data_IF_275972102139
#
_entry.id   IF_275972102139
#
_cell.length_a   1.000
_cell.length_b   1.000
_cell.length_c   1.000
_cell.angle_alpha   90.00
_cell.angle_beta   90.00
_cell.angle_gamma   90.00
#
_symmetry.space_group_name_H-M   'P 1'
#
loop_
_entity.id
_entity.type
_entity.pdbx_description
1 polymer ?
#
# COMPACT_ATOMS: atom_id res chain seq x y z
N UNK A 1 -1.47 10.60 13.17
CA UNK A 1 -1.65 10.22 12.48
C UNK A 1 -0.13 9.13 12.54
N UNK A 2 -0.08 7.70 12.34
CA UNK A 2 1.17 6.59 12.99
C UNK A 2 1.93 6.27 11.71
N UNK A 3 2.83 5.90 11.71
CA UNK A 3 3.98 4.83 10.39
C UNK A 3 3.13 3.86 9.55
N UNK A 4 1.88 3.60 10.29
CA UNK A 4 1.59 2.55 9.19
C UNK A 4 0.00 2.86 8.54
N UNK A 5 -0.85 4.07 9.16
CA UNK A 5 -1.23 4.50 8.29
C UNK A 5 -0.34 5.59 7.20
N UNK A 6 0.73 5.85 7.33
CA UNK A 6 1.92 6.37 6.03
C UNK A 6 1.95 5.30 5.65
N UNK A 7 2.29 4.37 5.72
CA UNK A 7 3.08 2.85 4.98
C UNK A 7 1.81 2.70 4.16
N UNK A 8 0.59 2.61 4.49
CA UNK A 8 -0.83 2.11 3.83
C UNK A 8 -0.94 3.30 2.50
N UNK A 9 -1.22 4.40 2.92
CA UNK A 9 -1.74 5.61 2.40
C UNK A 9 -0.62 6.47 1.04
N UNK A 10 0.25 6.26 1.76
CA UNK A 10 1.85 6.78 0.40
C UNK A 10 1.71 6.26 -0.74
N UNK A 11 1.76 4.63 -1.01
CA UNK A 11 1.37 4.12 -2.42
C UNK A 11 0.21 4.39 -3.19
N UNK A 12 -0.52 4.62 -1.80
CA UNK A 12 -2.10 4.97 -2.78
C UNK A 12 -2.00 5.72 -3.20
N UNK A 13 -1.76 6.98 -2.79
CA UNK A 13 -1.68 8.35 -2.94
C UNK A 13 -1.06 8.63 -4.18
N UNK A 14 0.23 8.04 -4.57
CA UNK A 14 0.97 8.03 -5.22
C UNK A 14 0.27 7.35 -6.87
N UNK A 15 -0.05 6.75 -6.30
CA UNK A 15 -1.46 5.44 -7.51
C UNK A 15 -2.12 6.83 -8.06
N UNK A 16 -3.10 7.51 -6.87
CA UNK A 16 -4.19 8.32 -7.62
C UNK A 16 -3.47 9.47 -8.22
N UNK A 17 -2.71 10.08 -7.84
CA UNK A 17 -1.85 11.04 -8.34
C UNK A 17 -1.37 10.65 -10.20
N UNK A 18 -0.90 9.22 -10.18
CA UNK A 18 -0.55 8.90 -11.49
C UNK A 18 -1.82 8.85 -12.52
N UNK A 19 -2.89 8.53 -11.84
CA UNK A 19 -3.82 7.92 -12.09
C UNK A 19 -4.15 9.44 -13.23
N UNK A 20 -4.46 10.82 -12.07
CA UNK A 20 -5.11 11.68 -12.60
C UNK A 20 -3.76 12.56 -13.56
N UNK A 21 -2.78 12.61 -13.77
CA UNK A 21 -1.33 12.64 -14.54
C UNK A 21 -1.63 12.12 -16.01
N UNK A 22 -2.64 10.92 -15.67
CA UNK A 22 -2.48 9.79 -17.15
C UNK A 22 -2.36 10.19 -18.44
N UNK A 23 -1.29 10.41 -19.17
CA UNK A 23 -1.27 10.49 -20.29
C UNK A 23 -0.80 9.49 -21.28
N UNK A 24 -0.56 8.87 -22.20
CA UNK A 24 0.31 7.69 -22.79
C UNK A 24 1.62 8.79 -23.49
N UNK A 25 1.34 10.22 -23.72
CA UNK A 25 2.83 10.41 -23.98
C UNK A 25 3.52 10.89 -23.01
N UNK A 26 3.28 10.69 -21.44
CA UNK A 26 3.85 10.77 -20.79
C UNK A 26 4.60 9.75 -20.01
N UNK A 27 4.53 8.52 -20.40
CA UNK A 27 4.89 7.13 -19.93
C UNK A 27 5.88 7.30 -19.14
N UNK A 28 7.20 8.03 -19.52
CA UNK A 28 8.08 7.95 -19.26
C UNK A 28 7.75 8.90 -18.00
N UNK A 29 7.59 9.87 -17.64
CA UNK A 29 7.07 10.53 -16.38
C UNK A 29 6.49 9.64 -15.60
N UNK A 30 5.66 8.79 -15.98
CA UNK A 30 4.79 8.06 -15.34
C UNK A 30 5.51 7.04 -14.48
N UNK A 31 6.82 6.47 -15.27
CA UNK A 31 7.33 5.25 -14.82
C UNK A 31 8.32 5.75 -13.81
N UNK A 32 9.23 6.77 -13.56
CA UNK A 32 9.87 7.15 -12.83
C UNK A 32 9.27 7.79 -11.38
N UNK A 33 7.66 8.54 -12.03
CA UNK A 33 7.00 8.35 -10.84
C UNK A 33 6.44 7.51 -9.88
N UNK A 34 6.08 6.30 -10.44
CA UNK A 34 5.94 5.07 -10.03
C UNK A 34 7.20 4.80 -9.14
N UNK A 35 8.36 4.44 -9.97
CA UNK A 35 9.69 3.95 -9.25
C UNK A 35 9.90 4.96 -7.48
N UNK A 36 9.89 6.27 -8.08
CA UNK A 36 9.95 6.99 -7.00
C UNK A 36 9.13 6.77 -6.40
N UNK A 37 7.43 6.75 -6.25
CA UNK A 37 6.52 6.36 -5.50
C UNK A 37 6.87 5.15 -4.63
N UNK A 38 7.45 4.51 -5.20
CA UNK A 38 7.54 2.70 -4.75
C UNK A 38 8.61 3.06 -3.69
N UNK A 39 9.41 3.72 -3.99
CA UNK A 39 10.63 3.50 -2.97
C UNK A 39 10.54 4.38 -1.70
N UNK A 40 9.65 5.51 -1.58
CA UNK A 40 9.47 6.08 -0.54
C UNK A 40 8.29 5.33 0.20
N UNK A 41 7.69 4.63 -0.41
CA UNK A 41 6.80 3.68 0.11
C UNK A 41 7.43 2.84 0.94
N UNK A 42 8.80 2.03 0.42
CA UNK A 42 9.51 1.06 0.91
C UNK A 42 10.17 1.62 2.14
N UNK A 43 10.60 3.14 2.13
CA UNK A 43 11.71 3.86 3.04
C UNK A 43 10.24 4.05 4.38
N UNK A 44 9.14 4.38 3.78
CA UNK A 44 8.13 4.30 4.97
C UNK A 44 8.00 3.07 5.88
N UNK A 45 8.48 2.02 4.76
CA UNK A 45 8.25 0.87 6.18
C UNK A 45 9.21 0.76 7.07
N UNK A 46 10.62 1.10 6.38
CA UNK A 46 11.85 0.57 7.36
C UNK A 46 11.72 0.93 8.87
N UNK A 47 10.92 2.06 8.97
CA UNK A 47 10.64 2.36 10.80
C UNK A 47 10.19 1.34 11.39
N UNK A 48 9.08 0.94 10.61
CA UNK A 48 8.26 -0.38 11.27
C UNK A 48 9.03 -1.56 11.62
N UNK A 49 10.29 -2.03 11.16
CA UNK A 49 11.37 -3.27 11.24
C UNK A 49 12.17 -2.64 12.26
N UNK A 50 12.96 -1.77 12.30
CA UNK A 50 13.88 -0.76 13.04
C UNK A 50 13.03 -0.81 14.80
N UNK A 51 12.00 0.10 14.42
CA UNK A 51 10.99 0.27 15.58
C UNK A 51 10.66 -1.13 16.23
N UNK A 52 10.24 -2.02 15.57
CA UNK A 52 9.83 -3.30 16.02
C UNK A 52 10.18 -4.47 17.24
N UNK A 53 9.79 -4.41 18.20
CA UNK A 53 10.20 -5.04 19.54
C UNK A 53 10.31 -6.38 19.61
N UNK A 54 11.14 -7.29 19.26
CA UNK A 54 11.10 -8.31 19.52
C UNK A 54 10.86 -8.95 20.75
N UNK A 55 10.68 -10.34 20.64
CA UNK A 55 10.26 -11.19 22.08
C UNK A 55 8.97 -10.52 22.75
N UNK A 56 8.14 -9.88 22.49
CA UNK A 56 7.06 -10.06 23.03
C UNK A 56 5.84 -10.43 21.78
N UNK A 57 4.48 -10.81 22.60
CA UNK A 57 3.44 -11.06 21.79
C UNK A 57 2.31 -10.11 21.53
N UNK A 58 2.89 -8.90 22.00
CA UNK A 58 1.97 -7.72 21.79
C UNK A 58 2.11 -6.97 20.84
N UNK A 59 0.55 -6.56 19.78
CA UNK A 59 0.57 -6.08 19.01
C UNK A 59 1.49 -4.56 18.79
N UNK A 60 2.34 -4.33 17.78
CA UNK A 60 2.80 -2.79 17.93
C UNK A 60 2.47 -1.98 16.70
N UNK A 61 2.74 -0.56 16.88
CA UNK A 61 2.15 0.33 15.70
C UNK A 61 0.96 0.85 16.07
N UNK A 62 0.06 0.56 17.39
CA UNK A 62 -1.24 0.39 17.41
C UNK A 62 -1.81 1.76 16.83
N UNK A 63 -2.72 2.01 16.11
CA UNK A 63 -3.72 2.79 15.37
C UNK A 63 -4.98 2.73 15.89
N UNK A 64 -5.79 3.02 16.79
CA UNK A 64 -7.38 3.52 16.74
C UNK A 64 -7.99 4.73 16.84
N UNK A 65 -8.70 4.64 16.00
CA UNK A 65 -9.87 5.86 15.85
C UNK A 65 -11.10 5.68 15.49
N UNK A 66 -12.07 5.90 16.12
CA UNK A 66 -13.40 6.03 15.70
C UNK A 66 -13.72 6.04 14.52
N UNK A 67 -14.17 5.28 13.89
CA UNK A 67 -15.10 5.37 12.80
C UNK A 67 -16.27 6.12 12.10
N UNK A 68 -16.72 4.56 12.30
CA UNK A 68 -18.57 4.44 12.95
C UNK A 68 -18.47 4.15 14.33
N UNK A 69 -19.19 4.93 15.23
CA UNK A 69 -19.31 4.46 16.37
C UNK A 69 -20.40 3.77 16.61
N UNK A 70 -21.78 4.11 16.07
CA UNK A 70 -22.50 3.42 15.63
C UNK A 70 -22.76 2.00 15.96
N UNK A 71 -21.94 1.79 15.04
CA UNK A 71 -21.28 -0.14 14.98
C UNK A 71 -20.10 -0.80 15.42
N UNK A 72 -19.81 0.50 16.49
CA UNK A 72 -18.39 -0.09 17.33
C UNK A 72 -17.04 -0.27 16.01
N UNK A 73 -17.37 0.44 14.79
CA UNK A 73 -16.46 0.30 14.20
C UNK A 73 -15.04 1.07 14.11
N UNK A 74 -13.72 0.52 14.33
CA UNK A 74 -12.78 1.63 14.01
C UNK A 74 -11.70 1.30 12.68
N UNK A 75 -11.10 2.30 13.13
CA UNK A 75 -10.16 2.50 11.65
C UNK A 75 -8.76 2.00 12.98
N UNK A 76 -8.64 0.65 13.02
CA UNK A 76 -7.89 0.07 13.84
C UNK A 76 -6.36 -0.69 13.41
N UNK A 77 -5.21 -0.25 13.52
CA UNK A 77 -3.73 -1.09 12.75
C UNK A 77 -3.31 -1.26 13.81
N UNK A 78 -2.38 -2.46 13.73
CA UNK A 78 -1.35 -3.06 14.21
C UNK A 78 -0.74 -3.97 13.89
N UNK A 79 0.44 -4.44 14.40
CA UNK A 79 1.17 -5.32 13.32
C UNK A 79 2.01 -6.64 14.20
N UNK A 80 2.23 -7.13 14.10
CA UNK A 80 2.86 -8.46 14.98
C UNK A 80 4.11 -8.81 14.58
N UNK A 81 4.57 -9.78 14.67
CA UNK A 81 5.83 -10.65 14.53
C UNK A 81 5.68 -10.89 12.99
N UNK A 82 4.78 -11.45 12.36
CA UNK A 82 4.28 -12.13 11.27
C UNK A 82 3.82 -11.15 10.18
N UNK A 83 3.05 -9.85 10.27
CA UNK A 83 2.53 -9.30 9.59
C UNK A 83 3.48 -7.67 9.06
N UNK A 84 4.15 -7.54 10.19
CA UNK A 84 5.21 -6.75 10.29
C UNK A 84 6.19 -7.28 8.99
N UNK A 85 6.69 -8.52 8.62
CA UNK A 85 7.49 -8.82 7.45
C UNK A 85 6.49 -9.40 6.22
N UNK A 86 5.18 -9.44 6.44
CA UNK A 86 4.38 -9.16 4.92
C UNK A 86 4.25 -7.66 4.64
N UNK A 87 4.20 -7.00 5.24
CA UNK A 87 4.28 -5.59 5.06
C UNK A 87 5.77 -5.11 4.17
N UNK A 88 6.58 -5.36 4.83
CA UNK A 88 8.05 -5.26 4.16
C UNK A 88 7.69 -5.91 2.90
N UNK A 89 7.42 -7.20 2.28
CA UNK A 89 7.83 -7.51 1.74
C UNK A 89 7.22 -7.33 0.55
N UNK A 90 5.45 -6.97 0.82
CA UNK A 90 4.80 -6.01 -0.16
C UNK A 90 5.16 -5.13 -0.77
N UNK A 91 5.71 -4.29 0.30
CA UNK A 91 6.86 -2.64 -0.36
C UNK A 91 7.67 -2.91 -1.23
N UNK A 92 8.53 -4.53 -0.68
CA UNK A 92 9.55 -3.94 -1.52
C UNK A 92 9.38 -4.87 -2.91
N UNK A 93 8.58 -6.15 -2.81
CA UNK A 93 7.73 -6.87 -4.27
C UNK A 93 7.69 -5.23 -5.34
N UNK A 94 6.51 -4.71 -4.67
CA UNK A 94 5.97 -3.08 -5.68
C UNK A 94 6.85 -2.88 -6.18
N UNK A 95 8.53 -2.44 -5.69
CA UNK A 95 9.83 -1.88 -6.35
C UNK A 95 9.95 -2.91 -7.72
N UNK A 96 9.69 -4.28 -7.33
CA UNK A 96 10.22 -5.05 -8.09
C UNK A 96 9.42 -5.16 -9.41
N UNK A 97 7.98 -5.08 -9.51
CA UNK A 97 7.14 -5.40 -10.24
C UNK A 97 7.34 -3.72 -11.11
N UNK A 98 7.31 -2.97 -10.56
CA UNK A 98 7.72 -1.27 -11.33
C UNK A 98 8.84 -1.45 -12.13
N UNK A 99 9.79 -2.68 -11.60
CA UNK A 99 10.84 -1.86 -12.71
C UNK A 99 11.22 -2.84 -13.78
N UNK A 100 9.73 -4.29 -13.29
CA UNK A 100 10.14 -5.17 -14.26
C UNK A 100 8.74 -4.97 -15.50
N UNK A 101 8.19 -4.11 -14.74
CA UNK A 101 6.86 -3.15 -16.04
C UNK A 101 7.22 -2.18 -16.77
N UNK A 102 8.78 -1.92 -16.42
CA UNK A 102 8.97 -0.73 -17.23
C UNK A 102 9.29 -0.75 -18.83
N UNK A 103 9.88 -1.95 -19.14
CA UNK A 103 9.67 -2.10 -20.97
C UNK A 103 8.80 -2.77 -21.51
N UNK A 104 8.25 -3.99 -20.66
CA UNK A 104 6.96 -4.96 -20.76
C UNK A 104 5.76 -4.04 -20.63
N UNK A 105 5.23 -3.16 -20.23
CA UNK A 105 4.26 -2.45 -20.08
C UNK A 105 4.53 -1.37 -21.04
N UNK A 106 3.83 -1.10 -22.17
CA UNK A 106 4.00 0.22 -23.45
C UNK A 106 2.53 0.56 -23.61
N UNK A 107 1.20 0.54 -23.28
CA UNK A 107 0.14 0.92 -23.23
C UNK A 107 -0.57 0.97 -22.05
N UNK A 108 -1.29 2.21 -21.39
CA UNK A 108 -1.96 2.42 -20.40
C UNK A 108 -1.03 2.59 -19.01
N UNK A 109 0.22 2.68 -19.42
CA UNK A 109 1.47 2.47 -18.24
C UNK A 109 0.84 3.46 -16.77
N UNK A 110 0.27 4.67 -17.21
CA UNK A 110 -0.22 4.97 -15.93
C UNK A 110 -1.42 4.46 -15.05
N UNK A 111 -2.07 3.33 -15.54
CA UNK A 111 -3.20 2.84 -15.00
C UNK A 111 -2.50 1.54 -14.58
N UNK A 112 -1.98 0.60 -15.41
CA UNK A 112 -0.51 -0.16 -14.86
C UNK A 112 -0.15 0.11 -13.05
N UNK A 113 0.94 1.28 -13.51
CA UNK A 113 1.40 1.65 -12.32
C UNK A 113 0.59 2.03 -11.52
N UNK A 114 -0.40 2.60 -11.65
CA UNK A 114 -1.46 3.16 -10.55
C UNK A 114 -2.19 2.14 -10.28
N UNK A 115 -2.10 0.99 -10.46
CA UNK A 115 -2.90 -0.01 -10.42
C UNK A 115 -2.15 -0.98 -9.26
N UNK A 116 -0.63 -0.74 -9.53
CA UNK A 116 0.15 -1.75 -8.48
C UNK A 116 0.45 -0.95 -7.20
N UNK A 117 0.47 0.59 -7.10
CA UNK A 117 0.83 1.28 -6.28
C UNK A 117 -0.06 1.09 -5.26
N UNK A 118 -1.40 1.35 -5.72
CA UNK A 118 -2.58 1.31 -4.79
C UNK A 118 -2.84 0.14 -4.05
N UNK A 119 -2.59 -1.45 -5.28
CA UNK A 119 -2.72 -2.74 -4.38
C UNK A 119 -2.14 -2.46 -3.22
N UNK A 120 -0.63 -2.06 -3.44
CA UNK A 120 0.43 -2.21 -2.78
C UNK A 120 -0.24 -1.46 -0.94
N UNK A 121 -0.68 -0.57 -1.20
CA UNK A 121 -0.60 -0.22 -0.01
C UNK A 121 -2.24 -0.62 0.68
N UNK A 122 -3.28 -0.88 -0.54
CA UNK A 122 -4.70 -1.65 0.13
C UNK A 122 -3.77 -3.20 0.89
N UNK A 123 -2.69 -4.09 0.53
CA UNK A 123 -2.20 -4.94 0.86
C UNK A 123 -1.52 -4.47 2.06
N UNK A 124 -1.20 -3.37 2.10
CA UNK A 124 -0.23 -3.37 3.69
C UNK A 124 -1.48 -3.24 4.63
N UNK A 125 -2.26 -2.69 4.15
CA UNK A 125 -3.77 -2.26 4.99
C UNK A 125 -4.75 -3.42 5.38
N UNK A 126 -4.40 -4.25 4.40
CA UNK A 126 -4.94 -5.94 5.03
C UNK A 126 -4.42 -6.14 6.32
N UNK A 127 -3.23 -6.57 5.59
CA UNK A 127 -1.56 -7.24 6.46
C UNK A 127 -1.95 -6.22 8.14
N UNK A 128 -2.60 -5.37 8.29
CA UNK A 128 -2.49 -4.65 9.43
C UNK A 128 -3.94 -3.92 10.09
N UNK A 129 -4.96 -4.36 9.26
CA UNK A 129 -6.27 -3.94 9.81
C UNK A 129 -6.24 -5.09 11.30
N UNK A 130 -6.86 -4.80 12.09
CA UNK A 130 -7.10 -5.36 13.86
C UNK A 130 -8.93 -5.30 13.70
N UNK A 131 -9.75 -4.52 12.91
CA UNK A 131 -11.10 -4.50 12.93
C UNK A 131 -11.53 -5.11 11.46
N UNK A 132 -12.74 -6.16 11.97
CA UNK A 132 -13.45 -7.02 10.59
C UNK A 132 -13.33 -6.16 9.90
N UNK A 133 -14.37 -4.63 9.97
CA UNK A 133 -15.19 -4.41 9.08
C UNK A 133 -14.01 -3.56 8.31
N UNK A 134 -12.91 -3.07 8.94
CA UNK A 134 -11.96 -2.59 8.38
C UNK A 134 -10.79 -3.28 6.97
N UNK A 135 -10.89 -4.53 7.71
CA UNK A 135 -10.26 -5.80 7.43
C UNK A 135 -11.16 -5.74 5.95
N UNK A 136 -12.31 -6.27 6.35
CA UNK A 136 -13.20 -6.55 4.61
C UNK A 136 -13.15 -5.18 3.74
N UNK A 137 -13.08 -3.90 4.23
CA UNK A 137 -12.93 -3.14 3.11
C UNK A 137 -11.57 -2.97 2.61
N UNK A 138 -10.45 -3.01 3.01
CA UNK A 138 -9.38 -3.04 2.25
C UNK A 138 -9.33 -3.98 1.86
N UNK A 139 -9.67 -5.47 2.14
CA UNK A 139 -9.46 -6.23 0.79
C UNK A 139 -10.79 -6.57 -0.05
N UNK A 140 -11.98 -5.84 0.12
CA UNK A 140 -12.82 -5.47 -1.19
C UNK A 140 -11.96 -4.44 -2.19
N UNK A 141 -11.58 -3.41 -1.33
CA UNK A 141 -10.65 -2.36 -2.04
C UNK A 141 -9.68 -2.98 -3.09
N UNK A 142 -8.85 -4.29 -2.93
CA UNK A 142 -7.74 -4.68 -3.41
C UNK A 142 -8.64 -5.33 -4.67
N UNK A 143 -9.73 -5.66 -4.61
CA UNK A 143 -10.45 -6.53 -6.07
C UNK A 143 -10.46 -4.66 -7.39
N UNK A 144 -10.30 -3.51 -6.86
CA UNK A 144 -10.64 -2.61 -8.17
C UNK A 144 -9.23 -2.36 -8.60
N UNK A 145 -7.94 -2.62 -8.07
CA UNK A 145 -7.19 -2.36 -8.61
C UNK A 145 -6.62 -4.01 -9.43
N UNK A 146 -6.93 -4.77 -8.55
CA UNK A 146 -6.72 -5.72 -9.62
C UNK A 146 -7.95 -5.81 -10.86
N UNK A 147 -8.99 -5.34 -10.86
CA UNK A 147 -9.48 -6.11 -12.16
C UNK A 147 -8.83 -4.50 -13.64
N UNK A 148 -8.35 -3.43 -12.54
CA UNK A 148 -7.54 -2.44 -14.13
C UNK A 148 -6.45 -3.16 -14.38
N UNK A 149 -5.57 -3.98 -13.72
CA UNK A 149 -4.32 -4.82 -14.30
C UNK A 149 -5.19 -5.93 -14.90
N UNK A 150 -6.10 -6.44 -14.85
CA UNK A 150 -6.64 -7.59 -15.79
C UNK A 150 -7.20 -7.47 -16.64
N UNK A 151 -7.95 -6.47 -16.44
CA UNK A 151 -9.17 -5.93 -17.73
C UNK A 151 -8.53 -4.91 -18.58
#
# INVERSE_FOLDING_TARGET
>A
MGWLSLAIWTPIVFGAVLLALGRESQAQLVRWIALIGSLISFLVTLPLYQGFRLGTPALQFVEKTPWIPRFNVNYHLGVDGISVWFVLLTAFITIIVVIAGWEVIQRKVNQYMAAFLMLSGLMIGVFSALDGVLFYVFFEATLIPMYLIIG
#
